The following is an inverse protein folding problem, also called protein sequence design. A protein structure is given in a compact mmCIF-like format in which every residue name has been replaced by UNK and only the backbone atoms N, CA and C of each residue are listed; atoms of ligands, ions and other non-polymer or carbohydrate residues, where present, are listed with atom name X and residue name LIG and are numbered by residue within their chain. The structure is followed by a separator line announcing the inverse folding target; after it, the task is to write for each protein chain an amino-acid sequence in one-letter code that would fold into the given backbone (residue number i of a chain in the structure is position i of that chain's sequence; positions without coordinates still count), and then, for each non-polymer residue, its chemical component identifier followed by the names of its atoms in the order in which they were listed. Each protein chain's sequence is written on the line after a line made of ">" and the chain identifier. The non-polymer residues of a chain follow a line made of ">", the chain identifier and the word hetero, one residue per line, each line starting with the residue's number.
data_IF_077534442170
#
_entry.id   IF_077534442170
#
_cell.length_a   1.000
_cell.length_b   1.000
_cell.length_c   1.000
_cell.angle_alpha   90.00
_cell.angle_beta   90.00
_cell.angle_gamma   90.00
#
_symmetry.space_group_name_H-M   'P 1'
#
loop_
_entity.id
_entity.type
_entity.pdbx_description
1 polymer ?
#
# COMPACT_ATOMS: atom_id res chain seq x y z
N UNK A 1 -6.70 21.02 26.53
CA UNK A 1 -5.60 19.71 26.26
C UNK A 1 -5.95 19.58 23.98
N UNK A 2 -5.33 19.09 23.50
CA UNK A 2 -5.34 19.58 22.74
C UNK A 2 -5.94 18.28 21.70
N UNK A 3 -6.88 18.78 20.31
CA UNK A 3 -7.53 17.81 19.68
C UNK A 3 -6.78 16.86 19.28
N UNK A 4 -7.49 15.41 18.99
CA UNK A 4 -6.81 14.09 17.98
C UNK A 4 -6.53 14.91 16.49
N UNK A 5 -5.74 14.87 16.59
CA UNK A 5 -5.45 15.69 15.12
C UNK A 5 -5.26 14.22 14.07
N UNK A 6 -6.83 13.75 13.65
CA UNK A 6 -7.91 13.03 12.53
C UNK A 6 -7.43 14.09 11.39
N UNK A 7 -6.04 14.61 10.84
CA UNK A 7 -5.53 14.87 9.12
C UNK A 7 -5.37 14.08 8.24
N UNK A 8 -5.07 12.91 8.39
CA UNK A 8 -4.96 12.40 7.49
C UNK A 8 -6.21 11.22 7.55
N UNK A 9 -7.41 11.50 5.94
CA UNK A 9 -8.85 10.13 6.10
C UNK A 9 -8.16 9.21 6.19
N UNK A 10 -7.37 8.40 6.45
CA UNK A 10 -6.73 7.04 6.91
C UNK A 10 -7.04 6.85 8.34
N UNK A 11 -7.46 5.72 8.20
CA UNK A 11 -7.86 4.93 9.66
C UNK A 11 -6.28 4.43 10.06
N UNK A 12 -5.88 4.23 11.37
CA UNK A 12 -4.77 3.74 12.20
C UNK A 12 -4.61 2.61 11.60
N UNK A 13 -5.31 1.40 11.15
CA UNK A 13 -5.14 0.16 10.54
C UNK A 13 -4.40 0.47 8.70
N UNK A 14 -5.11 1.59 8.36
CA UNK A 14 -4.81 1.69 6.97
C UNK A 14 -3.45 2.55 7.02
N UNK A 15 -2.89 3.09 8.41
CA UNK A 15 -1.13 3.31 7.84
C UNK A 15 -0.48 2.59 9.10
N UNK A 16 -0.92 1.88 9.40
CA UNK A 16 0.06 0.22 9.93
C UNK A 16 0.41 -0.35 8.81
N UNK A 17 -0.98 -0.57 7.59
CA UNK A 17 -0.63 -1.47 6.96
C UNK A 17 0.37 -0.58 5.60
N UNK A 18 0.01 0.55 5.37
CA UNK A 18 0.99 1.54 4.77
C UNK A 18 2.33 1.29 4.77
N UNK A 19 2.64 1.46 6.12
CA UNK A 19 4.01 0.96 6.94
C UNK A 19 4.44 -0.13 6.29
N UNK A 20 3.66 -1.09 6.62
CA UNK A 20 3.72 -2.71 6.62
C UNK A 20 4.53 -3.30 4.86
N UNK A 21 3.74 -2.19 4.20
CA UNK A 21 3.75 -2.52 2.43
C UNK A 21 5.13 -1.64 2.26
N UNK A 22 5.15 -0.66 2.91
CA UNK A 22 6.76 0.02 2.34
C UNK A 22 7.58 -0.02 3.30
N UNK A 23 7.76 -1.02 4.14
CA UNK A 23 9.17 -1.94 5.36
C UNK A 23 9.46 -3.03 3.88
N UNK A 24 8.33 -3.74 3.53
CA UNK A 24 8.64 -4.37 2.53
C UNK A 24 9.28 -3.97 0.90
N UNK A 25 10.54 -4.23 0.87
CA UNK A 25 11.42 -3.59 -0.42
C UNK A 25 10.68 -4.19 -1.77
N UNK A 26 10.16 -5.18 -1.88
CA UNK A 26 9.62 -5.95 -3.52
C UNK A 26 8.19 -5.66 -3.24
N UNK A 27 7.34 -5.10 -2.44
CA UNK A 27 6.26 -3.99 -2.80
C UNK A 27 6.70 -2.71 -2.99
N UNK A 28 7.55 -2.42 -2.68
CA UNK A 28 7.99 -0.55 -2.68
C UNK A 28 8.03 -1.00 -3.94
N UNK A 29 9.14 -1.42 -4.77
CA UNK A 29 9.29 -1.77 -6.08
C UNK A 29 8.79 -1.99 -7.17
N UNK A 30 7.32 -2.39 -6.51
CA UNK A 30 6.34 -3.39 -7.16
C UNK A 30 4.97 -2.12 -7.33
N UNK A 31 4.97 -1.14 -6.56
CA UNK A 31 4.21 -0.29 -6.33
C UNK A 31 4.65 0.38 -7.20
N UNK A 32 5.91 1.18 -7.27
CA UNK A 32 6.35 1.90 -7.92
C UNK A 32 6.15 1.66 -9.63
N UNK A 33 6.52 0.77 -10.23
CA UNK A 33 5.93 -0.05 -11.53
C UNK A 33 4.45 0.12 -11.89
N UNK A 34 3.92 0.06 -11.06
CA UNK A 34 2.27 0.34 -11.32
C UNK A 34 1.70 1.50 -11.07
N UNK A 35 2.59 2.84 -10.35
CA UNK A 35 2.41 4.34 -10.27
C UNK A 35 1.83 4.94 -11.52
N UNK A 36 2.38 4.71 -12.11
CA UNK A 36 1.55 5.31 -13.85
C UNK A 36 0.68 4.42 -14.21
N UNK A 37 0.22 3.44 -14.06
CA UNK A 37 -0.65 2.59 -14.75
C UNK A 37 -2.24 2.94 -14.75
N UNK A 38 -3.26 3.06 -15.81
CA UNK A 38 -4.55 3.18 -16.01
C UNK A 38 -4.97 2.69 -14.72
N UNK A 39 -5.84 3.51 -13.85
CA UNK A 39 -6.82 2.26 -12.71
C UNK A 39 -7.15 1.48 -12.93
N UNK A 40 -7.98 0.79 -13.94
CA UNK A 40 -8.44 -0.27 -14.15
C UNK A 40 -7.44 -1.24 -14.57
N UNK A 41 -6.12 -1.03 -15.35
CA UNK A 41 -4.87 -1.96 -14.81
C UNK A 41 -4.25 -2.02 -13.46
N UNK A 42 -3.99 -1.06 -13.04
CA UNK A 42 -3.26 -0.99 -11.91
C UNK A 42 -4.08 -2.25 -10.89
N UNK A 43 -5.18 -1.72 -10.86
CA UNK A 43 -6.19 -2.97 -9.64
C UNK A 43 -6.35 -4.30 -10.55
N UNK A 44 -6.17 -4.22 -11.60
CA UNK A 44 -5.53 -6.16 -12.37
C UNK A 44 -4.28 -6.38 -11.87
N UNK A 45 -3.29 -5.69 -11.52
CA UNK A 45 -2.24 -6.00 -11.07
C UNK A 45 -1.99 -6.18 -9.59
N UNK A 46 -2.62 -5.08 -9.18
CA UNK A 46 -2.57 -5.64 -7.22
C UNK A 46 -3.56 -6.57 -7.39
N UNK A 47 -4.48 -7.36 -7.66
CA UNK A 47 -4.74 -8.69 -7.78
C UNK A 47 -4.08 -9.61 -8.03
N UNK A 48 -2.95 -9.56 -9.09
CA UNK A 48 -1.92 -10.57 -9.65
C UNK A 48 -1.22 -10.37 -8.90
N UNK A 49 -0.58 -9.33 -7.93
CA UNK A 49 0.46 -9.47 -7.13
C UNK A 49 -0.24 -10.55 -5.82
N UNK A 50 -1.22 -10.07 -5.41
CA UNK A 50 -1.60 -10.33 -3.90
C UNK A 50 -1.70 -12.15 -4.32
N UNK A 51 -2.31 -12.57 -5.71
CA UNK A 51 -2.21 -14.33 -5.42
C UNK A 51 -0.74 -14.51 -6.01
N UNK A 52 0.35 -14.03 -6.85
CA UNK A 52 1.42 -14.52 -6.19
C UNK A 52 2.33 -14.39 -5.31
N UNK A 53 1.65 -13.96 -4.06
CA UNK A 53 2.34 -13.54 -2.73
C UNK A 53 1.72 -14.47 -1.82
N UNK A 54 0.31 -14.90 -1.98
CA UNK A 54 -1.00 -15.63 -1.33
C UNK A 54 0.03 -16.90 -1.66
N UNK A 55 0.65 -17.19 -3.06
CA UNK A 55 1.31 -18.64 -3.50
C UNK A 55 2.46 -19.09 -2.78
N UNK A 56 3.03 -17.81 -2.20
CA UNK A 56 4.47 -18.08 -1.14
C UNK A 56 4.46 -17.87 0.21
N UNK A 57 3.13 -18.05 0.75
CA UNK A 57 3.24 -17.58 2.38
C UNK A 57 3.58 -16.57 2.96
N UNK A 58 3.26 -15.11 2.41
CA UNK A 58 3.89 -14.03 2.61
C UNK A 58 2.98 -13.45 4.08
N UNK A 59 3.50 -12.54 4.64
CA UNK A 59 3.19 -12.19 5.62
C UNK A 59 1.39 -11.48 5.34
N UNK A 60 0.78 -12.02 6.49
CA UNK A 60 -0.90 -12.02 6.02
C UNK A 60 -1.05 -10.20 6.09
N UNK A 61 -0.13 -9.49 7.07
CA UNK A 61 -0.41 -8.07 7.25
C UNK A 61 -0.26 -7.47 5.81
N UNK A 62 0.68 -7.77 4.77
CA UNK A 62 1.27 -7.54 3.69
C UNK A 62 0.11 -7.49 3.12
N UNK A 63 -0.38 -9.13 2.95
CA UNK A 63 -1.55 -9.80 1.81
C UNK A 63 -2.78 -8.42 2.37
N UNK A 64 -3.07 -8.08 3.56
CA UNK A 64 -4.51 -7.04 3.76
C UNK A 64 -3.92 -6.07 3.62
N UNK A 65 -2.22 -5.36 3.46
CA UNK A 65 -2.36 -4.03 2.90
C UNK A 65 -2.42 -3.89 1.54
N UNK A 66 -2.07 -4.75 0.78
CA UNK A 66 -2.36 -4.74 -0.69
C UNK A 66 -3.43 -4.92 -0.73
N UNK A 67 -4.58 -5.70 -0.31
CA UNK A 67 -5.59 -5.78 -0.66
C UNK A 67 -6.46 -4.46 -0.86
N UNK A 68 -5.84 -3.00 0.37
CA UNK A 68 -6.50 -1.86 0.83
C UNK A 68 -5.97 -0.93 -0.48
N UNK A 69 -4.74 -1.58 -1.01
CA UNK A 69 -4.52 -0.85 -2.07
C UNK A 69 -5.52 -0.72 -3.12
N UNK A 70 -6.47 -1.39 -3.46
CA UNK A 70 -7.71 -1.23 -4.12
C UNK A 70 -8.08 0.09 -4.07
N UNK A 71 -8.25 0.42 -2.78
CA UNK A 71 -8.62 2.11 -2.52
C UNK A 71 -7.72 3.23 -3.00
N UNK A 72 -8.33 3.99 -3.90
CA UNK A 72 -7.06 5.29 -4.54
C UNK A 72 -6.60 6.06 -3.99
N UNK A 73 -7.13 6.42 -2.52
CA UNK A 73 -6.60 7.12 -1.37
C UNK A 73 -5.46 6.26 -0.53
N UNK A 74 -5.21 5.13 -0.51
CA UNK A 74 -4.83 4.24 0.37
C UNK A 74 -3.65 3.69 -0.78
N UNK A 75 -3.73 3.73 -1.52
CA UNK A 75 -2.33 3.59 -2.71
C UNK A 75 -1.40 5.23 -3.08
N UNK A 76 -2.35 6.28 -3.19
CA UNK A 76 -1.71 7.66 -2.58
C UNK A 76 -0.88 7.43 -1.40
N UNK A 77 -0.85 7.06 -0.36
CA UNK A 77 -0.88 6.75 0.93
C UNK A 77 0.55 6.26 0.84
N UNK A 78 0.31 5.36 0.32
CA UNK A 78 1.66 4.33 0.17
C UNK A 78 2.49 5.10 -0.77
N UNK A 79 2.50 5.30 -1.98
CA UNK A 79 3.70 6.12 -2.60
C UNK A 79 4.05 7.35 -1.95
N UNK A 80 3.47 8.22 -1.26
CA UNK A 80 3.91 9.19 -0.45
C UNK A 80 4.74 8.56 0.52
N UNK A 81 4.18 7.33 1.59
CA UNK A 81 5.36 6.98 2.51
C UNK A 81 6.90 5.93 1.56
N UNK A 82 6.63 5.76 0.73
CA UNK A 82 7.70 5.28 -0.52
C UNK A 82 8.90 6.49 -0.92
N UNK A 83 8.35 7.39 -1.33
CA UNK A 83 8.48 8.76 -0.86
C UNK A 83 9.60 9.37 -0.32
N UNK A 84 8.97 9.39 0.73
CA UNK A 84 9.69 9.81 2.12
C UNK A 84 11.01 8.88 2.47
N UNK A 85 10.42 7.76 2.39
CA UNK A 85 12.07 6.24 2.69
C UNK A 85 12.78 6.58 1.88
N UNK A 86 12.76 7.38 0.98
CA UNK A 86 14.04 7.56 -0.50
C UNK A 86 14.90 8.58 -0.15
N UNK A 87 14.22 9.51 0.96
CA UNK A 87 14.68 10.68 0.90
C UNK A 87 15.71 10.83 2.34
#
# INVERSE_FOLDING_TARGET
>A
MTAPTQKSGFSEDDIALIQAICENAKCREWILKIADYPENVRLRSIQEFIRELSGIAEDNSIITGLERLQNPKVFQGALKCISDIKR
#
